data_IF_682058112029
#
_entry.id   IF_682058112029
#
_cell.length_a   1.000
_cell.length_b   1.000
_cell.length_c   1.000
_cell.angle_alpha   90.00
_cell.angle_beta   90.00
_cell.angle_gamma   90.00
#
_symmetry.space_group_name_H-M   'P 1'
#
loop_
_entity.id
_entity.type
_entity.pdbx_description
1 polymer ?
#
# COMPACT_ATOMS: atom_id res chain seq x y z
N UNK A 1 -9.58 -13.44 8.11
CA UNK A 1 -8.75 -13.71 6.48
C UNK A 1 -9.43 -12.21 5.76
N UNK A 2 -8.49 -11.45 5.23
CA UNK A 2 -9.36 -10.48 4.21
C UNK A 2 -8.67 -11.25 3.10
N UNK A 3 -9.89 -11.26 2.42
CA UNK A 3 -9.85 -12.12 1.19
C UNK A 3 -9.61 -10.88 0.12
N UNK A 4 -8.09 -10.81 -1.06
CA UNK A 4 -8.25 -10.17 -1.92
C UNK A 4 -9.50 -9.98 -2.32
N UNK A 5 -9.91 -8.18 -3.02
CA UNK A 5 -10.68 -8.18 -3.43
C UNK A 5 -11.39 -9.11 -4.79
N UNK A 6 -12.77 -9.62 -4.77
CA UNK A 6 -12.99 -11.33 -5.56
C UNK A 6 -12.30 -10.71 -6.92
N UNK A 7 -12.04 -9.47 -7.84
CA UNK A 7 -12.06 -9.26 -9.18
C UNK A 7 -10.61 -9.43 -8.85
N UNK A 8 -9.86 -9.16 -7.82
CA UNK A 8 -8.33 -9.41 -8.03
C UNK A 8 -8.09 -10.36 -8.05
N UNK A 9 -8.89 -11.39 -7.10
CA UNK A 9 -8.59 -12.64 -6.77
C UNK A 9 -8.85 -13.54 -8.19
N UNK A 10 -9.50 -13.04 -8.74
CA UNK A 10 -10.21 -14.09 -9.91
C UNK A 10 -9.67 -13.69 -11.13
N UNK A 11 -8.81 -12.50 -11.11
CA UNK A 11 -8.01 -12.16 -12.01
C UNK A 11 -6.47 -13.30 -12.00
N UNK A 12 -6.08 -12.94 -11.14
CA UNK A 12 -4.48 -14.17 -10.39
C UNK A 12 -5.17 -15.54 -10.37
N UNK A 13 -6.03 -16.18 -10.36
CA UNK A 13 -6.09 -17.30 -10.07
C UNK A 13 -6.76 -17.60 -11.60
N UNK A 14 -6.88 -16.99 -12.70
CA UNK A 14 -7.05 -16.75 -14.60
C UNK A 14 -5.61 -16.69 -14.87
N UNK A 15 -4.87 -16.15 -14.24
CA UNK A 15 -3.38 -16.12 -14.75
C UNK A 15 -2.63 -17.17 -14.38
N UNK A 16 -3.15 -17.98 -13.11
CA UNK A 16 -1.99 -19.06 -12.61
C UNK A 16 -2.61 -19.91 -13.46
N UNK A 17 -3.91 -20.33 -13.99
CA UNK A 17 -4.45 -20.92 -14.93
C UNK A 17 -4.00 -20.94 -16.48
N UNK A 18 -2.90 -19.86 -17.14
CA UNK A 18 -2.82 -19.63 -18.22
C UNK A 18 -3.85 -19.21 -19.31
N UNK A 19 -5.15 -18.91 -18.20
CA UNK A 19 -6.51 -18.87 -19.34
C UNK A 19 -6.07 -17.27 -19.90
N UNK A 20 -5.20 -16.36 -18.96
CA UNK A 20 -5.49 -14.90 -19.65
C UNK A 20 -3.74 -14.71 -19.47
N UNK A 21 -2.92 -14.09 -20.39
CA UNK A 21 -1.84 -13.57 -20.28
C UNK A 21 -1.52 -12.78 -19.61
N UNK A 22 -0.16 -12.17 -19.08
CA UNK A 22 0.23 -11.73 -18.12
C UNK A 22 0.02 -9.70 -18.67
N UNK A 23 0.09 -9.71 -19.88
CA UNK A 23 -0.18 -8.53 -20.00
C UNK A 23 -2.01 -7.81 -20.08
N UNK A 24 -2.57 -9.13 -20.08
CA UNK A 24 -3.94 -8.81 -19.79
C UNK A 24 -4.05 -8.99 -18.28
N UNK A 25 -4.40 -9.74 -17.66
CA UNK A 25 -3.82 -10.18 -16.45
C UNK A 25 -3.78 -8.16 -15.63
N UNK A 26 -2.68 -7.34 -15.86
CA UNK A 26 -2.10 -5.88 -16.09
C UNK A 26 -2.99 -5.11 -16.56
N UNK A 27 -3.77 -5.42 -17.95
CA UNK A 27 -4.67 -4.44 -18.06
C UNK A 27 -6.04 -4.67 -17.18
N UNK A 28 -6.30 -5.58 -16.97
CA UNK A 28 -7.48 -5.36 -15.71
C UNK A 28 -7.59 -5.47 -14.42
N UNK A 29 -6.18 -5.32 -13.66
CA UNK A 29 -6.44 -4.97 -12.52
C UNK A 29 -5.68 -3.64 -12.61
N UNK A 30 -4.99 -2.55 -13.98
CA UNK A 30 -5.34 -1.37 -13.94
C UNK A 30 -6.59 -0.70 -14.41
N UNK A 31 -7.73 -1.56 -14.70
CA UNK A 31 -8.56 -0.77 -15.40
C UNK A 31 -9.76 -0.83 -13.67
N UNK A 32 -9.51 -1.68 -13.08
CA UNK A 32 -10.11 -2.01 -11.41
C UNK A 32 -9.81 -0.87 -10.55
N UNK A 33 -7.98 -0.85 -10.50
CA UNK A 33 -7.45 0.38 -9.52
C UNK A 33 -8.05 1.84 -10.18
N UNK A 34 -8.14 2.19 -11.68
CA UNK A 34 -8.48 3.45 -12.02
C UNK A 34 -9.74 3.72 -11.75
N UNK A 35 -10.92 2.47 -12.06
CA UNK A 35 -12.19 2.78 -11.36
C UNK A 35 -12.61 2.99 -10.10
N UNK A 36 -11.54 2.75 -9.18
CA UNK A 36 -11.40 2.95 -7.52
C UNK A 36 -10.33 4.41 -7.14
N UNK A 37 -10.11 4.59 -8.30
CA UNK A 37 -9.36 6.04 -7.84
C UNK A 37 -10.19 7.42 -8.46
N UNK A 38 -11.32 6.67 -9.34
CA UNK A 38 -12.30 8.20 -9.81
C UNK A 38 -12.84 8.56 -8.24
N UNK A 39 -12.99 7.60 -7.27
CA UNK A 39 -14.04 8.02 -6.09
C UNK A 39 -12.58 8.17 -5.07
N UNK A 40 -11.38 8.16 -5.00
CA UNK A 40 -9.99 8.56 -4.27
C UNK A 40 -9.72 10.37 -4.39
N UNK A 41 -10.37 10.98 -5.41
CA UNK A 41 -9.94 12.75 -6.15
C UNK A 41 -10.13 13.74 -4.95
N UNK A 42 -10.39 13.13 -3.56
CA UNK A 42 -10.91 14.52 -2.79
C UNK A 42 -9.63 14.65 -1.98
N UNK A 43 -7.91 15.00 -2.51
CA UNK A 43 -6.96 15.09 -1.70
C UNK A 43 -6.36 13.79 -1.24
N UNK A 44 -5.77 13.35 -2.29
CA UNK A 44 -4.23 12.43 -2.10
C UNK A 44 -3.13 13.25 -2.38
N UNK A 45 -2.12 12.72 -1.16
CA UNK A 45 -0.90 13.55 -1.96
C UNK A 45 0.53 12.18 -1.63
N UNK A 46 1.19 11.96 -3.10
CA UNK A 46 2.05 10.94 -3.13
C UNK A 46 3.56 11.25 -3.15
N UNK A 47 4.38 10.36 -2.55
CA UNK A 47 5.98 10.89 -2.23
C UNK A 47 6.11 9.56 -2.70
N UNK A 48 7.25 9.70 -3.77
CA UNK A 48 8.12 8.51 -4.03
C UNK A 48 9.39 8.98 -3.34
N UNK A 49 9.81 7.74 -2.90
CA UNK A 49 11.24 8.12 -2.90
C UNK A 49 11.37 9.25 -1.48
N UNK A 50 10.60 9.45 -0.33
CA UNK A 50 10.76 10.77 0.38
C UNK A 50 10.37 10.41 1.08
N UNK A 51 10.47 10.73 2.21
CA UNK A 51 10.05 10.93 3.65
C UNK A 51 9.07 12.02 4.12
N UNK A 52 8.11 10.80 5.00
CA UNK A 52 6.40 12.13 5.16
C UNK A 52 6.99 11.46 6.49
N UNK A 53 6.54 13.06 7.00
CA UNK A 53 6.53 13.07 8.94
C UNK A 53 5.53 13.77 9.48
N UNK A 54 4.46 13.31 9.95
CA UNK A 54 3.43 13.70 10.84
C UNK A 54 3.74 13.48 12.53
N UNK A 55 3.88 14.45 13.33
CA UNK A 55 4.62 14.90 14.09
C UNK A 55 3.36 14.51 15.18
N UNK A 56 3.25 14.13 16.65
CA UNK A 56 2.45 14.12 18.09
C UNK A 56 2.09 15.90 18.06
N UNK A 57 0.34 15.54 17.75
CA UNK A 57 -0.20 17.56 17.73
C UNK A 57 -0.48 17.73 16.58
N UNK A 58 0.30 17.08 15.46
CA UNK A 58 -0.50 17.76 14.27
C UNK A 58 -1.63 16.66 13.59
N UNK A 59 -2.07 17.55 12.86
CA UNK A 59 -3.44 16.90 12.04
C UNK A 59 -3.43 16.85 10.75
N UNK A 60 -3.52 16.25 9.71
CA UNK A 60 -2.93 15.79 8.34
C UNK A 60 -4.14 15.50 7.83
N UNK A 61 -5.50 16.59 6.89
CA UNK A 61 -6.31 16.22 6.07
C UNK A 61 -6.15 15.74 4.54
N UNK A 62 -6.42 14.38 4.46
CA UNK A 62 -6.21 14.04 3.04
C UNK A 62 -5.60 12.59 3.29
N UNK A 63 -5.08 11.87 1.77
CA UNK A 63 -4.77 10.28 1.75
C UNK A 63 -3.47 11.13 2.14
N UNK A 64 -2.20 9.83 2.21
CA UNK A 64 -1.43 9.75 2.29
C UNK A 64 -0.49 8.43 0.82
N UNK A 65 0.10 8.56 0.24
CA UNK A 65 0.38 7.43 -0.76
C UNK A 65 1.99 7.24 -0.67
N UNK A 66 2.84 6.76 -0.12
CA UNK A 66 4.79 6.58 -0.17
C UNK A 66 4.82 5.19 -0.95
N UNK A 67 5.64 5.36 -1.73
CA UNK A 67 6.61 3.93 -2.57
C UNK A 67 7.96 4.51 -1.97
N UNK A 68 8.47 3.28 -2.11
CA UNK A 68 9.90 3.02 -1.50
C UNK A 68 10.38 4.28 -1.08
N UNK A 69 9.84 5.02 0.04
CA UNK A 69 9.79 5.61 1.12
C UNK A 69 9.93 5.81 2.50
N UNK A 70 9.38 6.34 3.34
CA UNK A 70 9.12 6.31 5.05
C UNK A 70 7.87 7.25 5.29
N UNK A 71 7.79 6.48 6.30
CA UNK A 71 6.39 7.01 6.81
C UNK A 71 6.90 7.24 8.31
N UNK A 72 6.72 8.34 9.07
CA UNK A 72 6.55 8.34 10.17
C UNK A 72 5.05 8.81 10.67
N UNK A 73 4.24 8.73 11.12
CA UNK A 73 2.80 8.55 11.68
C UNK A 73 2.54 8.86 13.37
N UNK A 74 2.83 9.64 13.93
CA UNK A 74 3.01 10.24 15.26
C UNK A 74 1.71 11.07 15.67
N UNK A 75 1.12 11.83 14.83
CA UNK A 75 0.29 12.66 14.64
C UNK A 75 -1.51 12.02 14.53
N UNK A 76 -2.39 12.99 13.89
CA UNK A 76 -3.77 12.31 13.38
C UNK A 76 -3.66 12.59 11.88
N UNK A 77 -3.93 11.88 10.83
CA UNK A 77 -4.23 11.30 9.57
C UNK A 77 -5.82 11.02 9.48
N UNK A 78 -6.60 12.32 9.16
CA UNK A 78 -7.64 12.39 8.98
C UNK A 78 -7.90 11.89 6.97
N UNK A 79 -7.53 10.94 6.89
CA UNK A 79 -7.95 9.91 5.33
C UNK A 79 -7.01 8.83 5.53
N UNK A 80 -6.96 8.05 4.52
CA UNK A 80 -6.03 6.86 4.37
C UNK A 80 -4.55 6.44 4.29
N UNK A 81 -3.83 5.86 4.44
CA UNK A 81 -2.27 6.02 4.59
C UNK A 81 -2.42 4.32 3.64
N UNK A 82 -1.61 4.47 2.49
CA UNK A 82 -0.69 3.25 1.34
C UNK A 82 1.20 3.63 1.63
N UNK A 83 1.36 2.54 1.92
CA UNK A 83 3.06 2.34 1.80
C UNK A 83 3.02 1.30 0.72
N UNK A 84 3.90 1.42 -0.17
CA UNK A 84 4.36 0.34 -0.93
C UNK A 84 6.21 0.42 -0.78
N UNK A 85 6.66 -1.23 -0.45
CA UNK A 85 8.01 -0.88 -0.48
C UNK A 85 8.55 -0.28 0.08
N UNK A 86 8.45 0.33 1.42
CA UNK A 86 8.82 1.51 2.10
C UNK A 86 9.39 0.83 3.48
N UNK A 87 9.56 2.24 4.68
CA UNK A 87 9.22 2.05 5.87
C UNK A 87 8.04 2.80 6.75
N UNK A 88 7.58 2.14 7.62
CA UNK A 88 6.44 2.57 8.29
C UNK A 88 7.17 2.51 9.67
N UNK A 89 7.12 3.99 10.74
CA UNK A 89 6.73 4.23 11.96
C UNK A 89 5.84 4.70 12.39
N UNK A 90 4.78 3.57 13.36
CA UNK A 90 3.69 4.45 13.69
C UNK A 90 3.40 4.75 15.12
N UNK A 91 2.61 5.40 15.43
CA UNK A 91 2.41 5.76 16.90
C UNK A 91 0.98 6.44 17.32
N UNK A 92 0.71 6.73 16.03
CA UNK A 92 -0.55 8.32 16.38
C UNK A 92 -2.35 7.22 15.81
N UNK A 93 -2.43 8.28 15.12
CA UNK A 93 -4.19 8.15 14.32
C UNK A 93 -4.35 8.27 13.21
N UNK A 94 -5.03 6.82 12.18
CA UNK A 94 -5.40 6.99 11.01
C UNK A 94 -6.96 7.03 11.09
N UNK A 95 -7.65 7.88 10.61
CA UNK A 95 -9.17 7.74 10.76
C UNK A 95 -9.51 6.63 10.22
N UNK A 96 -8.83 6.36 8.54
CA UNK A 96 -9.31 5.51 7.84
C UNK A 96 -8.84 4.54 7.27
N UNK A 97 -8.82 4.04 6.26
CA UNK A 97 -7.69 2.68 6.22
C UNK A 97 -6.43 2.43 6.06
N UNK A 98 -5.57 1.43 6.73
CA UNK A 98 -4.05 1.81 6.33
C UNK A 98 -3.53 0.13 5.39
N UNK A 99 -3.38 0.70 4.28
CA UNK A 99 -2.62 -0.28 2.84
C UNK A 99 -0.97 -0.43 3.18
N UNK A 100 -0.59 -1.84 3.77
CA UNK A 100 0.94 -2.06 3.56
C UNK A 100 1.02 -2.98 2.38
N UNK A 101 2.26 -2.46 2.10
CA UNK A 101 2.68 -4.00 0.82
C UNK A 101 4.18 -3.90 0.57
N UNK A 102 5.29 -4.90 0.73
CA UNK A 102 6.44 -5.41 1.13
C UNK A 102 6.99 -4.36 1.82
N UNK A 103 6.14 -3.62 3.40
CA UNK A 103 6.75 -2.42 3.84
C UNK A 103 7.42 -3.04 5.33
N UNK A 104 8.69 -2.89 5.51
CA UNK A 104 9.35 -2.95 6.51
C UNK A 104 8.69 -1.65 8.26
N UNK A 105 7.71 -2.02 9.13
CA UNK A 105 7.14 -1.58 10.14
C UNK A 105 7.34 -1.61 11.21
N UNK A 106 7.29 -0.40 12.22
CA UNK A 106 7.52 -0.58 13.47
C UNK A 106 6.28 -0.08 14.16
N UNK A 107 5.39 -1.07 14.71
CA UNK A 107 4.30 -0.64 15.57
C UNK A 107 4.95 0.07 17.07
N UNK A 108 4.34 0.63 17.24
CA UNK A 108 4.04 1.83 18.99
C UNK A 108 3.41 2.12 19.64
N UNK A 109 2.00 1.08 18.88
CA UNK A 109 0.81 1.38 19.30
C UNK A 109 0.38 2.25 18.18
N UNK A 110 -0.86 3.16 18.99
CA UNK A 110 -2.00 3.73 18.17
C UNK A 110 -3.18 3.44 18.06
N UNK A 111 -3.87 3.80 16.82
CA UNK A 111 -5.16 3.50 16.49
C UNK A 111 -5.56 3.98 14.90
N UNK A 112 -6.24 2.64 14.23
CA UNK A 112 -6.48 2.74 12.99
C UNK A 112 -8.57 2.42 13.35
N UNK A 113 -8.84 3.52 12.38
CA UNK A 113 -10.55 3.61 12.53
C UNK A 113 -10.95 3.03 11.96
N UNK A 114 -9.96 2.44 10.15
CA UNK A 114 -10.73 1.88 9.36
C UNK A 114 -10.07 -0.06 9.16
N UNK A 115 -9.97 -0.03 7.91
CA UNK A 115 -9.20 -1.82 7.57
C UNK A 115 -7.83 -1.25 7.96
N UNK A 116 -7.05 -2.15 8.74
CA UNK A 116 -5.58 -2.50 7.83
C UNK A 116 -5.11 -3.74 7.52
N UNK A 117 -4.83 -3.49 6.24
CA UNK A 117 -4.38 -4.45 5.09
C UNK A 117 -2.77 -4.81 5.24
N UNK A 118 -2.17 -5.71 5.42
CA UNK A 118 -0.74 -5.92 5.37
C UNK A 118 -0.66 -7.02 4.32
N UNK A 119 0.38 -7.08 3.20
CA UNK A 119 0.48 -8.13 2.47
C UNK A 119 2.12 -8.12 2.04
N UNK A 120 3.06 -9.23 2.52
CA UNK A 120 4.35 -9.19 2.54
C UNK A 120 4.86 -8.67 3.78
N UNK A 121 4.67 -8.04 4.90
CA UNK A 121 5.10 -6.89 5.27
C UNK A 121 6.03 -7.61 6.72
N UNK A 122 7.18 -7.51 6.85
CA UNK A 122 8.03 -6.98 7.95
C UNK A 122 7.93 -6.46 9.27
N UNK A 123 7.39 -6.66 10.49
CA UNK A 123 6.91 -5.69 11.64
C UNK A 123 7.44 -6.56 12.98
N UNK A 124 7.30 -5.31 14.09
CA UNK A 124 8.02 -5.38 15.34
C UNK A 124 7.28 -4.34 15.70
N UNK A 125 7.04 -4.53 17.31
CA UNK A 125 6.57 -4.00 17.88
C UNK A 125 5.15 -4.34 18.62
N UNK A 126 4.02 -2.94 19.55
CA UNK A 126 2.97 -2.88 19.58
C UNK A 126 2.11 -2.87 18.58
N UNK A 127 1.32 -3.67 18.27
CA UNK A 127 0.24 -3.05 16.61
C UNK A 127 -0.80 -1.97 17.47
N UNK A 128 -1.62 -1.22 16.33
CA UNK A 128 -2.40 -0.11 16.70
C UNK A 128 -3.42 -0.98 16.82
N UNK A 129 -4.56 -0.40 18.33
CA UNK A 129 -5.98 -0.40 17.68
C UNK A 129 -5.91 -0.46 16.61
N UNK A 130 -7.21 -1.69 15.80
CA UNK A 130 -7.80 -1.64 14.87
C UNK A 130 -9.18 -1.67 14.87
N UNK A 131 -10.12 -0.89 14.46
CA UNK A 131 -11.49 -0.71 14.97
C UNK A 131 -12.22 -1.38 13.79
N UNK A 132 -12.20 -1.78 12.53
CA UNK A 132 -12.28 -2.38 11.07
C UNK A 132 -11.37 -3.62 11.29
N UNK A 133 -11.67 -4.57 9.90
CA UNK A 133 -10.86 -5.59 9.33
C UNK A 133 -9.18 -5.23 9.64
N UNK A 134 -8.75 -6.63 10.00
CA UNK A 134 -7.41 -6.63 10.01
C UNK A 134 -7.07 -7.95 8.64
N UNK A 135 -6.36 -7.64 7.47
CA UNK A 135 -5.79 -8.70 7.02
C UNK A 135 -4.58 -8.83 6.36
N UNK A 136 -3.78 -9.74 7.12
CA UNK A 136 -2.04 -10.29 6.71
C UNK A 136 -2.20 -11.35 5.88
N UNK A 137 -1.42 -10.94 4.75
CA UNK A 137 -0.72 -12.01 4.06
C UNK A 137 0.12 -12.22 4.02
N UNK A 138 1.16 -12.92 4.95
CA UNK A 138 2.41 -13.24 5.20
C UNK A 138 2.64 -15.02 4.64
N UNK A 139 2.35 -14.55 2.88
CA UNK A 139 2.92 -15.58 2.41
C UNK A 139 4.41 -15.75 1.37
N UNK A 140 5.39 -16.39 1.14
CA UNK A 140 6.57 -16.64 0.85
C UNK A 140 6.25 -16.97 -0.90
N UNK A 141 4.81 -17.25 -1.05
CA UNK A 141 4.57 -17.01 -3.09
C UNK A 141 4.29 -15.41 -3.29
N UNK A 142 4.56 -14.40 -2.29
CA UNK A 142 4.22 -13.06 -2.71
C UNK A 142 6.25 -12.66 -3.11
N UNK A 143 7.39 -13.63 -3.23
CA UNK A 143 8.94 -13.49 -3.45
C UNK A 143 8.59 -13.78 -4.89
N UNK A 144 7.82 -14.37 -5.43
CA UNK A 144 8.17 -14.29 -7.20
C UNK A 144 7.08 -13.67 -7.53
N UNK A 145 6.00 -13.11 -7.09
CA UNK A 145 4.95 -12.24 -7.36
C UNK A 145 5.16 -10.49 -7.32
N UNK A 146 5.98 -10.70 -6.05
CA UNK A 146 6.60 -8.95 -5.85
C UNK A 146 8.04 -9.06 -7.12
N UNK A 147 8.26 -9.93 -7.19
CA UNK A 147 9.82 -9.92 -8.46
C UNK A 147 9.13 -9.55 -9.76
N UNK A 148 7.96 -10.14 -9.89
CA UNK A 148 7.51 -9.54 -11.93
C UNK A 148 7.09 -8.18 -11.54
N UNK A 149 5.61 -8.21 -9.86
CA UNK A 149 5.75 -6.61 -10.14
C UNK A 149 6.64 -5.31 -9.26
N UNK A 150 8.03 -5.57 -9.18
CA UNK A 150 9.02 -4.87 -8.99
C UNK A 150 9.44 -4.57 -10.61
N UNK A 151 9.53 -5.37 -11.56
CA UNK A 151 9.58 -5.59 -13.02
C UNK A 151 8.63 -4.40 -14.15
N UNK A 152 7.40 -4.87 -13.24
CA UNK A 152 6.28 -4.33 -14.40
C UNK A 152 6.03 -2.88 -13.60
N UNK A 153 5.55 -2.85 -12.88
CA UNK A 153 5.38 -1.12 -11.97
C UNK A 153 6.87 -0.12 -12.04
N UNK A 154 7.65 -0.86 -12.06
CA UNK A 154 8.78 0.44 -11.71
C UNK A 154 9.37 0.74 -13.11
N UNK A 155 9.31 -0.31 -14.03
CA UNK A 155 9.92 -0.03 -15.31
C UNK A 155 9.10 1.11 -16.35
N UNK A 156 8.08 1.29 -16.41
CA UNK A 156 6.77 2.47 -16.64
C UNK A 156 6.87 3.65 -16.15
N UNK A 157 7.49 3.31 -14.82
CA UNK A 157 7.73 4.86 -13.93
C UNK A 157 9.00 5.64 -14.07
N UNK A 158 9.98 4.76 -15.01
CA UNK A 158 11.29 4.97 -15.09
C UNK A 158 11.85 5.11 -16.40
N UNK A 159 10.96 5.02 -17.27
CA UNK A 159 11.11 5.42 -19.01
C UNK A 159 11.42 7.12 -19.21
N UNK A 160 10.53 7.80 -18.08
CA UNK A 160 10.45 9.47 -18.45
C UNK A 160 11.89 9.99 -18.11
N UNK A 161 12.61 9.43 -17.60
CA UNK A 161 13.79 9.96 -16.44
C UNK A 161 15.18 10.00 -17.28
N UNK A 162 15.33 10.37 -18.22
CA UNK A 162 16.56 10.43 -18.64
C UNK A 162 17.73 10.89 -17.88
N UNK A 163 18.30 9.97 -17.17
CA UNK A 163 19.38 10.33 -16.80
C UNK A 163 20.53 10.90 -17.90
N UNK A 164 20.81 12.08 -17.61
CA UNK A 164 22.21 12.48 -18.42
C UNK A 164 23.13 11.88 -17.14
N UNK A 165 24.43 11.09 -18.18
CA UNK A 165 25.67 11.01 -17.38
C UNK A 165 26.51 11.71 -16.04
#
# INVERSE_FOLDING_TARGET
>A
MGELPNDIRAILEALARKEITVEDAEQLILAIKQSKESDRRKKSKSFIGKEFVLNTGEEYVGNIEIVNGRAVINGKLVGSLQVVFGEVVFSGEVTKNVELVGTNVTWNGGRIGGNLQMVGCNYKGVKPVVEGNVSEVNNFFVSGIIGLVKNVVVRPLLSGIKIED
#
